data_IF_621886043323
#
_entry.id   IF_621886043323
#
_cell.length_a   1.000
_cell.length_b   1.000
_cell.length_c   1.000
_cell.angle_alpha   90.00
_cell.angle_beta   90.00
_cell.angle_gamma   90.00
#
_symmetry.space_group_name_H-M   'P 1'
#
loop_
_entity.id
_entity.type
_entity.pdbx_description
1 polymer ?
#
# COMPACT_ATOMS: atom_id res chain seq x y z
N UNK A 1 2.22 -23.71 5.98
CA UNK A 1 1.59 -23.20 6.81
C UNK A 1 2.17 -22.05 7.55
N UNK A 2 1.97 -20.93 7.00
CA UNK A 2 2.81 -19.67 7.33
C UNK A 2 1.61 -18.32 7.45
N UNK A 3 0.86 -19.03 8.42
CA UNK A 3 -0.64 -17.73 8.35
C UNK A 3 -0.71 -16.95 9.71
N UNK A 4 -0.13 -16.86 10.82
CA UNK A 4 -0.74 -17.04 12.00
C UNK A 4 -0.17 -15.74 12.63
N UNK A 5 1.30 -15.60 11.93
CA UNK A 5 2.05 -13.85 12.51
C UNK A 5 1.95 -12.18 11.43
N UNK A 6 1.59 -12.81 10.71
CA UNK A 6 1.65 -11.55 9.46
C UNK A 6 1.38 -10.24 10.01
N UNK A 7 2.17 -9.71 10.39
CA UNK A 7 2.13 -8.20 10.87
C UNK A 7 1.00 -7.15 9.72
N UNK A 8 0.68 -8.14 8.79
CA UNK A 8 -0.87 -7.14 7.55
C UNK A 8 -1.57 -7.79 7.78
N UNK A 9 -2.73 -6.98 8.12
CA UNK A 9 -3.98 -6.81 8.28
C UNK A 9 -4.74 -6.76 7.12
N UNK A 10 -5.34 -7.88 6.30
CA UNK A 10 -6.56 -7.68 5.06
C UNK A 10 -7.84 -6.90 5.81
N UNK A 11 -7.92 -5.62 4.88
CA UNK A 11 -8.82 -4.82 4.93
C UNK A 11 -9.50 -4.94 4.04
N UNK A 12 -11.17 -4.59 4.09
CA UNK A 12 -11.98 -4.10 2.65
C UNK A 12 -11.59 -2.97 2.49
N UNK A 13 -12.37 -3.07 0.94
CA UNK A 13 -12.32 -1.16 0.31
C UNK A 13 -12.98 -0.52 1.56
N UNK A 14 -14.18 -0.27 1.73
CA UNK A 14 -14.67 0.68 2.78
C UNK A 14 -13.48 0.95 4.25
N UNK A 15 -12.92 0.08 4.84
CA UNK A 15 -12.23 0.32 6.19
C UNK A 15 -10.72 0.94 5.30
N UNK A 16 -10.22 0.50 4.10
CA UNK A 16 -9.39 1.39 3.35
C UNK A 16 -9.75 3.08 2.96
N UNK A 17 -11.00 3.39 2.90
CA UNK A 17 -11.66 4.67 2.30
C UNK A 17 -11.59 5.26 4.07
N UNK A 18 -11.69 4.65 4.91
CA UNK A 18 -12.32 5.20 6.38
C UNK A 18 -10.80 5.28 6.85
N UNK A 19 -9.69 4.71 6.79
CA UNK A 19 -8.18 5.17 7.30
C UNK A 19 -8.11 6.13 6.39
N UNK A 20 -8.16 6.13 4.95
CA UNK A 20 -7.52 7.16 4.30
C UNK A 20 -8.38 8.28 4.45
N UNK A 21 -9.39 8.52 4.87
CA UNK A 21 -10.50 10.12 5.29
C UNK A 21 -10.01 10.48 6.61
N UNK A 22 -9.80 9.04 7.75
CA UNK A 22 -9.70 9.61 9.36
C UNK A 22 -8.69 9.89 9.76
N UNK A 23 -7.67 8.67 9.29
CA UNK A 23 -5.95 8.54 10.00
C UNK A 23 -5.14 9.31 8.54
N UNK A 24 -5.59 9.64 7.62
CA UNK A 24 -4.64 10.09 6.95
C UNK A 24 -4.04 8.68 6.37
N UNK A 25 -4.20 7.97 5.79
CA UNK A 25 -3.28 6.59 5.38
C UNK A 25 -3.19 6.65 4.27
N UNK A 26 -1.59 6.41 3.89
CA UNK A 26 -0.77 6.52 3.04
C UNK A 26 -0.90 5.25 2.29
N UNK A 27 -1.94 5.46 0.68
CA UNK A 27 -1.90 4.48 -0.11
C UNK A 27 -0.72 3.98 -1.36
N UNK A 28 -0.20 2.70 -1.03
CA UNK A 28 1.27 2.40 -1.83
C UNK A 28 0.68 1.38 -2.74
N UNK A 29 0.65 1.62 -3.96
CA UNK A 29 0.23 1.23 -5.11
C UNK A 29 1.63 0.07 -5.64
N UNK A 30 2.14 -1.19 -5.63
CA UNK A 30 2.89 -1.82 -6.06
C UNK A 30 3.12 -2.40 -7.49
N UNK A 31 1.66 -1.99 -8.46
CA UNK A 31 1.88 -2.11 -9.48
C UNK A 31 2.59 -1.33 -10.60
N UNK A 32 3.04 -1.91 -11.67
CA UNK A 32 3.96 -1.31 -12.62
C UNK A 32 3.16 0.23 -13.24
N UNK A 33 3.94 1.38 -13.21
CA UNK A 33 3.10 3.04 -13.54
C UNK A 33 2.41 2.80 -14.58
N UNK A 34 2.52 1.93 -15.85
CA UNK A 34 1.19 1.86 -16.73
C UNK A 34 -0.21 1.11 -16.45
N UNK A 35 -0.21 0.73 -15.13
CA UNK A 35 -1.48 -0.11 -14.65
C UNK A 35 -1.62 0.93 -13.40
N UNK A 36 -1.18 1.97 -12.93
CA UNK A 36 -1.42 3.09 -11.86
C UNK A 36 -1.96 3.74 -13.08
N UNK A 37 -1.31 4.56 -13.96
CA UNK A 37 -2.03 5.41 -15.19
C UNK A 37 -3.62 5.03 -15.56
N UNK A 38 -3.56 3.84 -15.60
CA UNK A 38 -4.81 3.16 -16.64
C UNK A 38 -5.83 3.83 -15.50
N UNK A 39 -5.56 3.53 -13.93
CA UNK A 39 -6.15 3.90 -12.84
C UNK A 39 -5.64 3.62 -11.23
N UNK A 40 -5.86 4.49 -10.59
CA UNK A 40 -5.14 3.99 -9.23
C UNK A 40 -6.34 4.85 -8.55
N UNK A 41 -5.91 4.59 -6.66
CA UNK A 41 -6.73 5.24 -5.95
C UNK A 41 -5.97 6.49 -5.57
N UNK A 42 -6.80 7.56 -5.90
CA UNK A 42 -6.35 8.80 -5.18
C UNK A 42 -5.20 8.81 -4.14
N UNK A 43 -4.50 10.09 -4.43
CA UNK A 43 -3.21 10.03 -3.54
C UNK A 43 -2.45 8.86 -3.42
N UNK A 44 -2.71 7.59 -4.17
CA UNK A 44 -1.62 6.57 -4.02
C UNK A 44 -0.37 6.92 -4.48
N UNK A 45 0.57 6.49 -3.75
CA UNK A 45 2.05 6.53 -3.78
C UNK A 45 2.44 5.22 -4.94
N UNK A 46 2.71 5.62 -6.04
CA UNK A 46 3.28 3.99 -7.33
C UNK A 46 4.83 3.78 -6.22
N UNK A 47 5.13 2.24 -5.65
CA UNK A 47 6.29 2.43 -5.19
C UNK A 47 6.36 0.51 -5.68
N UNK A 48 7.52 0.13 -6.41
CA UNK A 48 7.44 -1.19 -7.12
C UNK A 48 7.96 -2.15 -5.61
N UNK A 49 8.22 -3.35 -6.42
CA UNK A 49 8.76 -4.23 -4.98
C UNK A 49 9.92 -4.22 -4.89
N UNK A 50 10.70 -3.85 -5.89
CA UNK A 50 12.18 -3.45 -6.25
C UNK A 50 12.75 -2.58 -5.55
N UNK A 51 11.75 -1.28 -5.69
CA UNK A 51 12.22 0.02 -4.94
C UNK A 51 11.91 -0.24 -3.64
N UNK A 52 10.95 -0.86 -3.16
CA UNK A 52 10.52 -1.08 -1.15
C UNK A 52 11.81 -2.38 -0.84
N UNK A 53 12.37 -3.42 -1.65
CA UNK A 53 13.43 -4.15 -1.37
C UNK A 53 15.07 -2.85 -1.09
N UNK A 54 14.76 -1.80 -2.45
CA UNK A 54 16.00 -1.24 -2.69
C UNK A 54 16.04 -0.23 -1.00
N UNK A 55 15.51 -0.16 -0.03
CA UNK A 55 15.01 0.87 0.57
C UNK A 55 14.47 2.17 0.15
N UNK A 56 14.00 2.33 -0.68
CA UNK A 56 13.58 3.61 -1.99
C UNK A 56 11.86 3.96 -1.43
N UNK A 57 12.18 4.38 -0.30
CA UNK A 57 10.43 4.25 0.20
C UNK A 57 10.54 5.99 1.32
N UNK A 58 11.80 6.77 0.48
CA UNK A 58 11.54 7.95 1.31
C UNK A 58 10.24 9.01 1.33
N UNK A 59 9.48 8.85 0.73
CA UNK A 59 8.06 9.23 1.12
C UNK A 59 7.64 8.85 1.69
N UNK A 60 7.35 7.20 2.07
CA UNK A 60 7.10 6.53 3.13
C UNK A 60 7.55 6.98 4.69
N UNK A 61 8.50 7.20 4.51
CA UNK A 61 9.54 7.64 5.68
C UNK A 61 9.07 8.40 6.45
N UNK A 62 9.12 9.83 5.66
CA UNK A 62 8.08 10.78 6.12
C UNK A 62 6.83 10.23 6.96
N UNK A 63 5.59 9.50 6.58
CA UNK A 63 4.93 8.89 6.92
C UNK A 63 4.89 7.84 7.87
N UNK A 64 5.80 7.42 8.23
CA UNK A 64 6.30 6.59 9.62
C UNK A 64 5.18 6.34 10.45
N UNK A 65 4.38 7.31 10.86
CA UNK A 65 3.21 7.34 11.68
C UNK A 65 1.86 7.21 11.28
N UNK A 66 1.65 6.96 10.42
CA UNK A 66 0.36 6.65 9.90
C UNK A 66 0.18 5.38 9.40
N UNK A 67 -1.33 4.65 9.03
CA UNK A 67 -1.25 3.60 8.52
C UNK A 67 -1.19 3.44 6.95
N UNK A 68 -0.43 2.71 6.65
CA UNK A 68 0.12 2.15 5.39
C UNK A 68 -0.76 0.85 4.70
N UNK A 69 -1.47 1.48 3.45
CA UNK A 69 -2.34 0.49 2.88
C UNK A 69 -1.68 0.16 0.94
N UNK A 70 -0.94 -0.81 1.43
CA UNK A 70 -0.60 -1.84 0.04
C UNK A 70 -1.69 -2.35 -0.66
N UNK A 71 -1.43 -2.06 -1.78
CA UNK A 71 -1.99 -2.14 -2.95
C UNK A 71 -1.69 -3.10 -3.84
N UNK A 72 -2.22 -4.08 -5.09
CA UNK A 72 -1.52 -4.85 -5.55
C UNK A 72 -2.55 -5.57 -6.66
N UNK A 73 -2.20 -6.07 -8.08
CA UNK A 73 -3.36 -6.48 -8.54
C UNK A 73 -3.72 -7.77 -7.91
N UNK A 74 -3.06 -8.23 -7.43
CA UNK A 74 -3.33 -9.94 -6.54
C UNK A 74 -2.66 -9.49 -4.95
N UNK A 75 -4.27 -10.52 -4.79
CA UNK A 75 -4.01 -10.32 -3.19
C UNK A 75 -2.69 -10.62 -2.45
N UNK A 76 -1.69 -11.81 -3.39
CA UNK A 76 -0.55 -12.41 -3.30
C UNK A 76 0.59 -11.34 -3.37
N UNK A 77 0.25 -10.66 -3.79
CA UNK A 77 1.43 -9.45 -3.38
C UNK A 77 1.38 -8.45 -2.50
N UNK A 78 0.16 -8.39 -2.22
CA UNK A 78 -0.32 -7.37 -0.51
C UNK A 78 0.22 -7.92 0.62
N UNK A 79 0.45 -9.30 0.71
CA UNK A 79 0.68 -10.00 2.19
C UNK A 79 2.39 -10.43 2.49
#
# INVERSE_FOLDING_TARGET
FKGLTSKVKVITRGEATSLINKEGAVVVDLRQRDNVRKGHIAGAANLLPGEIKANNVGELEKHKGKPIIVVGGSGMQCQ
#
